data_IF_079758131934
#
_entry.id   IF_079758131934
#
_cell.length_a   1.000
_cell.length_b   1.000
_cell.length_c   1.000
_cell.angle_alpha   90.00
_cell.angle_beta   90.00
_cell.angle_gamma   90.00
#
_symmetry.space_group_name_H-M   'P 1'
#
loop_
_entity.id
_entity.type
_entity.pdbx_description
1 polymer ?
#
# COMPACT_ATOMS: atom_id res chain seq x y z
N UNK A 1 -14.78 -6.46 2.35
CA UNK A 1 -13.40 -6.36 3.14
C UNK A 1 -12.59 -5.31 2.93
N UNK A 2 -12.49 -4.97 3.95
CA UNK A 2 -11.78 -3.29 3.56
C UNK A 2 -10.13 -3.23 2.96
N UNK A 3 -10.48 -2.82 1.58
CA UNK A 3 -8.96 -3.35 1.14
C UNK A 3 -8.36 -1.54 0.69
N UNK A 4 -7.25 -1.68 0.53
CA UNK A 4 -6.57 -0.26 0.37
C UNK A 4 -5.58 -0.38 -1.21
N UNK A 5 -5.28 0.40 -1.58
CA UNK A 5 -4.08 0.05 -2.35
C UNK A 5 -2.96 0.79 -2.19
N UNK A 6 -1.46 0.40 -2.22
CA UNK A 6 -0.22 1.38 -1.98
C UNK A 6 0.71 0.71 -3.05
N UNK A 7 1.53 2.41 -3.56
CA UNK A 7 2.71 1.88 -4.52
C UNK A 7 3.67 1.50 -3.78
N UNK A 8 4.71 0.87 -4.19
CA UNK A 8 5.72 0.72 -3.49
C UNK A 8 6.90 1.83 -4.13
N UNK A 9 7.56 2.33 -3.29
CA UNK A 9 8.49 3.62 -3.06
C UNK A 9 9.92 3.06 -4.22
N UNK A 10 10.20 2.00 -4.18
CA UNK A 10 11.39 1.96 -5.01
C UNK A 10 11.44 1.02 -6.71
N UNK A 11 10.35 -0.01 -6.77
CA UNK A 11 9.76 -0.81 -7.94
C UNK A 11 8.38 -0.07 -8.80
N UNK A 12 7.66 1.00 -7.61
CA UNK A 12 6.48 1.51 -8.07
C UNK A 12 5.22 0.53 -8.45
N UNK A 13 5.59 -0.72 -7.67
CA UNK A 13 4.28 -1.75 -8.17
C UNK A 13 3.24 -0.85 -7.17
N UNK A 14 2.08 -0.84 -7.73
CA UNK A 14 1.18 -0.57 -7.10
C UNK A 14 -0.01 -2.28 -6.57
N UNK A 15 -0.28 -2.59 -5.53
CA UNK A 15 -0.87 -3.58 -5.09
C UNK A 15 -1.86 -3.56 -3.85
N UNK A 16 -2.75 -4.38 -3.71
CA UNK A 16 -3.79 -4.11 -2.76
C UNK A 16 -3.44 -4.76 -1.66
N UNK A 17 -3.56 -4.42 -0.54
CA UNK A 17 -3.41 -4.24 0.88
C UNK A 17 -4.50 -4.69 2.17
N UNK A 18 -5.12 -5.26 2.92
CA UNK A 18 -5.88 -5.46 3.98
C UNK A 18 -5.83 -4.28 4.93
N UNK A 19 -6.90 -3.50 5.21
CA UNK A 19 -6.62 -2.75 6.32
C UNK A 19 -6.38 -3.61 7.78
N UNK A 20 -6.72 -5.15 7.66
CA UNK A 20 -6.67 -5.68 8.69
C UNK A 20 -5.03 -6.11 9.11
N UNK A 21 -4.53 -5.91 7.78
CA UNK A 21 -3.24 -6.63 8.00
C UNK A 21 -2.51 -5.56 8.34
N UNK A 22 -2.65 -4.59 7.64
CA UNK A 22 -2.03 -2.88 7.53
C UNK A 22 -2.21 -2.53 9.25
N UNK A 23 -3.00 -3.01 10.08
CA UNK A 23 -3.34 -2.42 11.42
C UNK A 23 -2.82 -3.47 12.25
N UNK A 24 -2.56 -4.67 12.44
CA UNK A 24 -1.71 -5.56 12.91
C UNK A 24 -0.03 -4.88 12.40
N UNK A 25 0.30 -4.96 11.38
CA UNK A 25 1.41 -4.91 10.94
C UNK A 25 2.24 -3.50 11.47
N UNK A 26 1.05 -2.45 11.71
CA UNK A 26 1.32 -0.66 11.80
C UNK A 26 2.10 -0.25 10.85
N UNK A 27 1.16 -0.63 9.70
CA UNK A 27 1.18 -0.47 8.40
C UNK A 27 2.39 -0.63 7.91
N UNK A 28 3.34 -1.68 8.19
CA UNK A 28 4.46 -1.80 7.45
C UNK A 28 3.53 -3.33 6.32
N UNK A 29 4.79 -3.38 5.09
CA UNK A 29 4.39 -4.07 4.21
C UNK A 29 5.37 -4.60 3.23
N UNK A 30 5.67 -5.77 3.07
CA UNK A 30 6.85 -5.99 2.09
C UNK A 30 6.11 -5.86 0.82
N UNK A 31 7.13 -5.53 -0.06
CA UNK A 31 6.98 -5.63 -1.55
C UNK A 31 6.95 -6.80 -1.96
N UNK A 32 5.89 -7.48 -3.26
CA UNK A 32 5.84 -8.48 -3.80
C UNK A 32 6.58 -8.89 -4.46
N UNK A 33 7.07 -7.76 -5.55
CA UNK A 33 8.42 -7.68 -6.41
C UNK A 33 9.31 -7.57 -5.99
N UNK A 34 9.81 -6.41 -5.09
CA UNK A 34 11.48 -5.95 -4.95
C UNK A 34 11.51 -6.82 -3.00
N UNK A 35 10.91 -6.98 -2.53
CA UNK A 35 10.89 -7.56 -1.21
C UNK A 35 11.53 -5.91 -0.31
N UNK A 36 11.26 -5.23 -0.85
CA UNK A 36 11.23 -4.04 -0.01
C UNK A 36 10.36 -3.52 1.04
N UNK A 37 10.64 -3.83 2.19
CA UNK A 37 9.38 -3.22 3.48
C UNK A 37 9.29 -1.44 3.67
N UNK A 38 8.30 -1.00 3.70
CA UNK A 38 7.57 0.11 3.67
C UNK A 38 6.82 0.13 4.67
N UNK A 39 6.48 1.36 4.85
CA UNK A 39 5.23 1.96 4.98
C UNK A 39 3.67 2.28 3.97
N UNK A 40 2.86 0.85 4.13
CA UNK A 40 1.68 1.29 2.98
C UNK A 40 0.83 2.57 3.18
N UNK A 41 0.73 3.13 4.35
CA UNK A 41 -0.09 4.14 4.75
C UNK A 41 0.55 5.09 4.28
N UNK A 42 1.53 5.57 4.37
CA UNK A 42 2.38 6.84 3.57
C UNK A 42 2.77 6.78 2.29
N UNK A 43 2.32 5.39 1.58
CA UNK A 43 2.34 5.68 0.20
C UNK A 43 1.09 4.97 -0.49
N UNK A 44 -0.23 4.94 0.09
CA UNK A 44 -1.26 4.66 -0.13
C UNK A 44 -1.44 5.71 -1.61
N UNK A 45 -2.37 4.57 -2.47
CA UNK A 45 -2.85 5.15 -3.74
C UNK A 45 -4.26 5.38 -3.40
N UNK A 46 -4.63 6.60 -3.24
CA UNK A 46 -6.05 7.20 -3.24
C UNK A 46 -6.79 6.85 -4.92
N UNK A 47 -7.50 6.08 -4.49
CA UNK A 47 -8.92 5.97 -5.94
C UNK A 47 -9.53 6.49 -5.49
N UNK A 48 -9.47 7.88 -5.48
CA UNK A 48 -10.38 8.76 -5.34
C UNK A 48 -10.11 9.73 -6.72
N UNK A 49 -11.27 9.68 -7.06
CA UNK A 49 -11.32 10.58 -8.92
C UNK A 49 -10.61 11.78 -9.03
N UNK A 50 -10.61 12.04 -10.36
CA UNK A 50 -9.05 12.97 -10.86
C UNK A 50 -9.75 14.35 -10.03
N UNK A 51 -8.40 15.04 -9.58
CA UNK A 51 -8.59 16.69 -9.60
C UNK A 51 -8.90 17.19 -11.07
N UNK A 52 -10.39 17.82 -10.68
CA UNK A 52 -11.05 19.02 -12.09
C UNK A 52 -10.38 20.13 -12.32
#
# INVERSE_FOLDING_TARGET
>A
MNEKQTRCPKCLTVYKVSLTQLTVAQGMVCCPKCNLNFNALTNLVNVEQPET
#
